data_IF_535027653734
#
_entry.id   IF_535027653734
#
_cell.length_a   1.000
_cell.length_b   1.000
_cell.length_c   1.000
_cell.angle_alpha   90.00
_cell.angle_beta   90.00
_cell.angle_gamma   90.00
#
_symmetry.space_group_name_H-M   'P 1'
#
loop_
_entity.id
_entity.type
_entity.pdbx_description
1 polymer ?
#
# COMPACT_ATOMS: atom_id res chain seq x y z
N UNK A 1 -114.55 46.52 -77.21
CA UNK A 1 -114.45 46.99 -76.07
C UNK A 1 -112.77 46.15 -75.74
N UNK A 2 -112.01 46.45 -75.44
CA UNK A 2 -110.38 45.66 -75.66
C UNK A 2 -110.20 44.34 -74.52
N UNK A 3 -109.76 43.64 -74.96
CA UNK A 3 -108.76 42.74 -74.02
C UNK A 3 -107.88 43.25 -73.40
N UNK A 4 -108.38 43.27 -71.96
CA UNK A 4 -107.29 43.15 -70.37
C UNK A 4 -106.33 42.47 -70.86
N UNK A 5 -104.94 42.75 -70.78
CA UNK A 5 -104.29 41.62 -70.70
C UNK A 5 -103.21 42.33 -69.00
N UNK A 6 -104.13 41.58 -67.89
CA UNK A 6 -103.00 41.35 -66.69
C UNK A 6 -101.96 41.43 -66.15
N UNK A 7 -101.43 41.65 -66.77
CA UNK A 7 -99.41 42.10 -66.00
C UNK A 7 -99.62 41.50 -64.90
N UNK A 8 -99.69 40.28 -64.57
CA UNK A 8 -99.11 39.70 -63.37
C UNK A 8 -98.03 39.93 -62.61
N UNK A 9 -97.95 41.20 -62.29
CA UNK A 9 -96.56 41.92 -61.99
C UNK A 9 -95.84 40.89 -60.87
N UNK A 10 -94.52 40.70 -61.27
CA UNK A 10 -93.66 40.10 -59.82
C UNK A 10 -93.41 40.65 -58.91
N UNK A 11 -94.30 40.55 -57.89
CA UNK A 11 -93.67 41.34 -56.68
C UNK A 11 -92.15 40.93 -55.84
N UNK A 12 -90.80 41.75 -56.00
CA UNK A 12 -89.71 41.88 -55.15
C UNK A 12 -88.63 40.60 -55.57
N UNK A 13 -88.22 40.43 -56.81
CA UNK A 13 -87.04 39.65 -56.58
C UNK A 13 -85.62 40.43 -56.01
N UNK A 14 -84.76 39.41 -56.06
CA UNK A 14 -83.64 40.64 -55.44
C UNK A 14 -82.86 39.78 -56.96
N UNK A 15 -82.52 41.94 -57.06
CA UNK A 15 -81.59 42.29 -58.70
C UNK A 15 -80.55 40.93 -58.46
N UNK A 16 -80.16 40.62 -59.43
CA UNK A 16 -78.60 40.04 -59.28
C UNK A 16 -77.25 40.74 -59.32
N UNK A 17 -77.47 41.83 -59.07
CA UNK A 17 -76.73 43.35 -59.11
C UNK A 17 -76.79 42.90 -57.48
N UNK A 18 -77.54 42.92 -56.45
CA UNK A 18 -77.45 42.70 -55.34
C UNK A 18 -76.80 41.61 -54.71
N UNK A 19 -76.87 40.92 -55.62
CA UNK A 19 -76.05 39.64 -55.08
C UNK A 19 -74.92 39.40 -55.18
N UNK A 20 -73.98 38.73 -53.83
CA UNK A 20 -72.64 39.22 -53.68
C UNK A 20 -72.06 37.92 -54.12
N UNK A 21 -72.60 36.25 -55.07
CA UNK A 21 -71.70 35.71 -55.16
C UNK A 21 -71.47 35.97 -56.83
N UNK A 22 -70.66 35.66 -57.57
CA UNK A 22 -69.88 35.20 -58.75
C UNK A 22 -69.75 34.05 -58.93
N UNK A 23 -69.73 33.50 -60.16
CA UNK A 23 -69.86 32.33 -61.12
C UNK A 23 -69.27 31.14 -60.62
N UNK A 24 -67.71 31.89 -59.91
CA UNK A 24 -66.71 30.53 -58.91
C UNK A 24 -67.27 30.32 -57.74
N UNK A 25 -68.69 30.75 -57.44
CA UNK A 25 -69.22 30.45 -56.02
C UNK A 25 -70.45 29.76 -55.87
N UNK A 26 -70.95 29.49 -57.22
CA UNK A 26 -72.01 28.56 -57.41
C UNK A 26 -71.43 27.27 -58.38
N UNK A 27 -71.93 26.09 -57.71
CA UNK A 27 -71.39 24.92 -57.76
C UNK A 27 -71.93 24.40 -59.68
N UNK A 28 -70.68 24.06 -60.41
CA UNK A 28 -71.03 23.98 -61.62
C UNK A 28 -71.96 22.60 -62.04
N UNK A 29 -72.72 22.85 -62.84
CA UNK A 29 -74.17 22.21 -63.00
C UNK A 29 -75.13 22.58 -62.71
N UNK A 30 -75.30 23.70 -61.55
CA UNK A 30 -76.44 24.41 -61.02
C UNK A 30 -76.14 26.00 -61.99
N UNK A 31 -77.43 26.15 -61.73
CA UNK A 31 -78.00 28.12 -61.95
C UNK A 31 -78.11 28.73 -61.21
N UNK A 32 -77.65 29.92 -60.88
CA UNK A 32 -78.39 30.68 -59.59
C UNK A 32 -78.36 32.41 -60.35
N UNK A 33 -78.78 33.09 -59.54
CA UNK A 33 -78.53 35.03 -59.43
C UNK A 33 -77.24 35.19 -59.08
N UNK A 34 -76.30 35.41 -60.11
CA UNK A 34 -75.14 35.84 -60.26
C UNK A 34 -75.12 37.13 -60.22
N UNK A 35 -73.84 37.42 -59.03
CA UNK A 35 -73.33 38.92 -59.19
C UNK A 35 -72.69 39.62 -61.06
N UNK A 36 -73.55 40.61 -61.52
CA UNK A 36 -73.10 41.68 -62.54
C UNK A 36 -73.65 40.60 -63.92
N UNK A 37 -74.55 39.88 -63.58
CA UNK A 37 -75.47 39.12 -64.65
C UNK A 37 -76.60 39.06 -64.89
N UNK A 38 -77.37 39.68 -65.90
CA UNK A 38 -78.52 40.21 -66.23
C UNK A 38 -79.36 38.81 -66.28
N UNK A 39 -79.18 37.46 -66.36
CA UNK A 39 -80.36 36.66 -66.53
C UNK A 39 -79.49 35.40 -65.39
N UNK A 40 -80.22 34.09 -64.81
CA UNK A 40 -79.82 33.07 -64.13
C UNK A 40 -78.40 32.45 -64.86
N UNK A 41 -77.11 32.40 -64.49
CA UNK A 41 -75.71 32.50 -64.95
C UNK A 41 -75.50 30.86 -64.48
N UNK A 42 -74.97 29.91 -65.19
CA UNK A 42 -74.27 28.49 -64.47
C UNK A 42 -73.02 29.20 -63.35
N UNK A 43 -73.03 28.51 -62.84
CA UNK A 43 -71.87 28.33 -61.96
C UNK A 43 -70.32 27.83 -62.36
N UNK A 44 -69.33 27.57 -62.08
CA UNK A 44 -68.17 27.37 -62.20
C UNK A 44 -67.28 26.92 -61.33
N UNK A 45 -67.72 26.99 -59.69
CA UNK A 45 -66.90 25.92 -58.77
C UNK A 45 -67.02 24.66 -59.11
N UNK A 46 -66.02 23.92 -58.82
CA UNK A 46 -65.64 22.42 -59.42
C UNK A 46 -66.24 21.55 -58.80
N UNK A 47 -66.90 20.32 -58.77
CA UNK A 47 -67.47 19.32 -58.07
C UNK A 47 -65.96 18.47 -57.74
N UNK A 48 -66.19 18.41 -56.00
CA UNK A 48 -64.63 17.37 -55.63
C UNK A 48 -65.59 15.78 -55.23
N UNK A 49 -66.76 16.16 -54.84
CA UNK A 49 -67.51 14.86 -54.35
C UNK A 49 -66.50 14.79 -52.51
N UNK A 50 -66.29 13.06 -52.38
CA UNK A 50 -65.36 12.76 -51.17
C UNK A 50 -64.42 12.79 -51.23
N UNK A 51 -63.86 13.90 -51.63
CA UNK A 51 -62.37 13.53 -51.90
C UNK A 51 -61.45 12.84 -50.49
N UNK A 52 -60.24 12.25 -50.99
CA UNK A 52 -59.35 11.82 -49.78
C UNK A 52 -58.18 11.76 -50.70
N UNK A 53 -57.17 11.56 -49.50
CA UNK A 53 -55.59 11.34 -49.51
C UNK A 53 -55.06 11.31 -48.10
N UNK A 54 -53.75 10.57 -48.50
CA UNK A 54 -53.13 10.52 -47.53
C UNK A 54 -51.68 11.36 -47.58
N UNK A 55 -51.61 11.70 -46.15
CA UNK A 55 -50.40 12.70 -45.49
C UNK A 55 -49.58 11.49 -45.02
N UNK A 56 -48.16 11.81 -45.27
CA UNK A 56 -46.86 11.55 -44.33
C UNK A 56 -46.94 12.44 -43.28
N UNK A 57 -46.12 11.51 -42.44
CA UNK A 57 -45.61 12.41 -40.84
C UNK A 57 -44.84 13.95 -41.20
N UNK A 58 -45.42 14.69 -40.95
CA UNK A 58 -44.40 16.40 -40.97
C UNK A 58 -44.61 16.54 -42.42
N UNK A 59 -45.75 16.08 -43.19
CA UNK A 59 -46.12 16.64 -44.73
C UNK A 59 -47.18 17.07 -44.49
N UNK A 60 -47.66 17.90 -45.74
CA UNK A 60 -48.89 18.60 -46.29
C UNK A 60 -49.08 18.38 -47.27
N UNK A 61 -50.45 18.15 -47.77
CA UNK A 61 -51.32 18.12 -48.72
C UNK A 61 -52.22 19.43 -48.97
N UNK A 62 -52.02 19.85 -50.58
CA UNK A 62 -53.03 20.63 -50.71
C UNK A 62 -54.26 20.37 -51.21
N UNK A 63 -55.56 21.25 -50.43
CA UNK A 63 -56.68 20.78 -50.66
C UNK A 63 -57.19 21.55 -51.97
N UNK A 64 -57.83 20.54 -53.23
CA UNK A 64 -58.20 21.31 -54.21
C UNK A 64 -59.55 22.24 -53.83
N UNK A 65 -59.24 23.22 -54.63
CA UNK A 65 -60.10 24.13 -54.78
C UNK A 65 -61.57 23.15 -55.36
N UNK A 66 -62.60 24.09 -54.77
CA UNK A 66 -64.06 23.48 -55.37
C UNK A 66 -64.72 23.43 -53.83
N UNK A 67 -66.18 22.69 -54.30
CA UNK A 67 -66.81 21.89 -53.51
C UNK A 67 -67.14 20.94 -53.26
N UNK A 68 -66.65 20.30 -51.83
CA UNK A 68 -66.66 19.06 -51.30
C UNK A 68 -68.29 18.70 -50.52
N UNK A 69 -67.86 17.64 -50.77
CA UNK A 69 -69.78 17.06 -50.20
C UNK A 69 -69.49 16.65 -48.81
N UNK A 70 -68.67 17.05 -47.74
CA UNK A 70 -68.43 16.32 -46.38
C UNK A 70 -68.33 15.53 -46.09
N UNK A 71 -68.21 14.33 -47.08
CA UNK A 71 -67.30 12.83 -46.66
C UNK A 71 -66.03 12.72 -47.03
N UNK A 72 -65.45 13.02 -47.52
CA UNK A 72 -63.96 13.09 -47.75
C UNK A 72 -63.53 12.95 -46.35
N UNK A 73 -61.84 12.56 -46.53
CA UNK A 73 -61.17 12.25 -45.60
C UNK A 73 -59.75 12.32 -45.80
N UNK A 74 -58.55 13.37 -45.22
CA UNK A 74 -57.32 12.96 -45.45
C UNK A 74 -56.99 12.09 -44.14
N UNK A 75 -55.97 11.62 -44.36
CA UNK A 75 -55.64 10.20 -43.28
C UNK A 75 -54.18 10.31 -42.89
N UNK A 76 -53.43 10.51 -42.28
CA UNK A 76 -51.72 9.88 -41.90
C UNK A 76 -51.56 8.78 -41.55
N UNK A 77 -50.14 8.55 -41.52
CA UNK A 77 -49.97 7.15 -41.39
C UNK A 77 -50.54 6.35 -40.13
N UNK A 78 -50.93 4.90 -40.24
CA UNK A 78 -51.17 4.30 -38.84
C UNK A 78 -49.85 4.25 -37.82
N UNK A 79 -50.02 4.50 -37.09
CA UNK A 79 -48.83 4.20 -35.39
C UNK A 79 -49.40 4.02 -34.85
N UNK A 80 -48.84 3.08 -33.84
CA UNK A 80 -48.77 2.34 -32.84
C UNK A 80 -48.46 2.74 -31.79
N UNK A 81 -49.42 3.28 -30.64
CA UNK A 81 -49.53 4.29 -29.90
C UNK A 81 -48.94 3.38 -28.26
N UNK A 82 -47.37 3.50 -28.16
CA UNK A 82 -46.93 2.59 -27.33
C UNK A 82 -46.93 3.37 -25.80
N UNK A 83 -47.44 4.52 -25.86
CA UNK A 83 -47.47 5.57 -24.65
C UNK A 83 -45.79 5.65 -23.89
N UNK A 84 -45.98 5.53 -22.68
CA UNK A 84 -44.68 6.05 -21.87
C UNK A 84 -44.12 4.21 -21.66
N UNK A 85 -42.85 4.59 -22.23
CA UNK A 85 -41.86 3.00 -22.37
C UNK A 85 -40.57 3.52 -21.36
N UNK A 86 -40.97 2.09 -20.51
CA UNK A 86 -39.93 2.28 -19.28
C UNK A 86 -39.45 1.02 -19.57
N UNK A 87 -38.42 1.05 -18.89
CA UNK A 87 -36.91 -0.23 -18.51
C UNK A 87 -36.18 0.02 -17.72
N UNK A 88 -35.18 -0.89 -17.93
CA UNK A 88 -33.91 -1.19 -17.18
C UNK A 88 -32.77 -1.70 -18.08
N UNK A 89 -31.49 -0.74 -17.80
CA UNK A 89 -30.12 -1.42 -18.57
C UNK A 89 -29.32 -1.67 -18.15
N UNK A 90 -28.54 -2.45 -18.19
CA UNK A 90 -27.43 -3.41 -16.68
C UNK A 90 -26.48 -2.57 -17.56
N UNK A 91 -24.65 -3.15 -16.87
CA UNK A 91 -24.06 -2.67 -17.36
C UNK A 91 -23.52 -3.66 -18.62
N UNK A 92 -22.93 -3.11 -19.24
CA UNK A 92 -22.43 -3.14 -20.44
C UNK A 92 -23.69 -3.90 -21.65
N UNK A 93 -25.07 -3.64 -21.16
CA UNK A 93 -26.29 -4.12 -21.70
C UNK A 93 -26.72 -3.33 -22.72
N UNK A 94 -27.46 -3.89 -23.23
CA UNK A 94 -28.49 -3.05 -24.26
C UNK A 94 -29.75 -3.54 -24.38
N UNK A 95 -30.38 -2.75 -24.47
CA UNK A 95 -31.80 -2.95 -24.67
C UNK A 95 -32.43 -2.44 -25.96
N UNK A 96 -33.49 -3.65 -26.61
CA UNK A 96 -34.26 -3.05 -28.07
C UNK A 96 -35.17 -2.00 -27.30
N UNK A 97 -35.55 -0.90 -28.11
CA UNK A 97 -36.65 0.16 -27.83
C UNK A 97 -37.58 -0.85 -28.70
N UNK A 98 -38.69 -0.78 -28.74
CA UNK A 98 -40.12 -1.17 -29.05
C UNK A 98 -40.16 -0.05 -29.97
N UNK A 99 -40.59 -0.32 -31.41
CA UNK A 99 -41.19 -0.12 -32.62
C UNK A 99 -42.61 1.13 -32.14
N UNK A 100 -42.45 1.61 -32.87
CA UNK A 100 -44.19 2.78 -32.41
C UNK A 100 -43.86 4.13 -32.21
N UNK A 101 -45.28 4.69 -31.42
CA UNK A 101 -44.72 6.23 -31.12
C UNK A 101 -44.76 5.98 -29.22
N UNK A 102 -44.00 6.87 -28.85
CA UNK A 102 -43.54 6.91 -27.58
C UNK A 102 -43.53 8.13 -26.96
N UNK A 103 -44.59 8.80 -25.67
CA UNK A 103 -44.89 10.06 -25.35
C UNK A 103 -43.91 10.98 -25.00
N UNK A 104 -42.63 10.07 -24.78
CA UNK A 104 -41.68 10.94 -24.46
C UNK A 104 -41.37 10.82 -22.75
N UNK A 105 -42.48 10.39 -22.10
CA UNK A 105 -42.84 10.49 -20.93
C UNK A 105 -41.86 8.81 -19.99
N UNK A 106 -40.97 8.41 -20.68
CA UNK A 106 -40.91 6.85 -20.17
C UNK A 106 -39.91 6.71 -19.82
N UNK A 107 -38.79 6.40 -18.89
CA UNK A 107 -37.43 6.43 -18.35
C UNK A 107 -36.57 4.98 -18.56
N UNK A 108 -35.82 5.19 -18.80
CA UNK A 108 -35.03 3.73 -19.08
C UNK A 108 -33.47 3.96 -18.02
N UNK A 109 -33.98 3.27 -16.54
CA UNK A 109 -33.25 3.31 -15.90
C UNK A 109 -32.11 2.77 -15.81
N UNK A 110 -30.60 2.87 -15.52
CA UNK A 110 -29.28 2.06 -15.38
C UNK A 110 -29.15 1.33 -14.65
N UNK A 111 -28.07 0.96 -14.36
CA UNK A 111 -27.73 -0.01 -13.24
C UNK A 111 -27.10 0.74 -12.14
N UNK A 112 -28.24 0.00 -10.97
CA UNK A 112 -27.76 0.57 -9.95
C UNK A 112 -26.54 -0.03 -9.08
N UNK A 113 -25.91 0.94 -9.26
CA UNK A 113 -23.93 0.44 -8.50
C UNK A 113 -24.02 0.91 -7.12
N UNK A 114 -23.91 0.17 -5.95
CA UNK A 114 -23.65 1.26 -4.72
C UNK A 114 -22.22 2.19 -4.61
N UNK A 115 -22.22 3.30 -3.83
CA UNK A 115 -20.99 3.91 -3.90
C UNK A 115 -20.26 3.17 -2.93
N UNK A 116 -18.36 3.34 -2.89
CA UNK A 116 -17.85 3.43 -2.11
C UNK A 116 -17.05 4.83 -1.92
N UNK A 117 -17.34 5.37 -1.32
CA UNK A 117 -16.77 6.71 -0.89
C UNK A 117 -15.48 6.54 0.21
N UNK A 118 -14.74 7.90 0.28
CA UNK A 118 -13.56 7.43 1.17
C UNK A 118 -13.95 7.84 2.97
N UNK A 119 -13.63 6.56 3.50
CA UNK A 119 -13.98 6.20 4.68
C UNK A 119 -13.24 6.88 5.78
N UNK A 120 -12.18 7.19 5.22
CA UNK A 120 -10.95 8.38 5.90
C UNK A 120 -10.99 9.52 5.74
N UNK A 121 -11.55 10.30 6.44
CA UNK A 121 -12.32 12.00 7.02
C UNK A 121 -11.28 12.81 5.95
N UNK A 122 -11.42 13.80 5.25
CA UNK A 122 -10.96 14.48 4.23
C UNK A 122 -9.41 14.36 3.54
N UNK A 123 -9.81 12.42 3.24
CA UNK A 123 -8.65 12.05 2.27
C UNK A 123 -9.41 11.09 0.73
N UNK A 124 -8.47 10.29 0.56
CA UNK A 124 -8.96 9.56 -0.84
C UNK A 124 -9.17 8.35 -0.36
N UNK A 125 -9.06 7.66 0.18
CA UNK A 125 -9.15 6.86 0.84
C UNK A 125 -10.32 6.10 1.58
N UNK A 126 -10.59 4.79 0.90
CA UNK A 126 -11.33 3.66 2.01
C UNK A 126 -10.85 2.58 2.52
N UNK A 127 -11.32 1.81 3.52
CA UNK A 127 -10.98 0.92 4.42
C UNK A 127 -10.80 -0.25 3.27
N UNK A 128 -10.01 -0.92 3.57
CA UNK A 128 -9.96 -2.50 3.02
C UNK A 128 -11.14 -3.17 3.29
N UNK A 129 -11.66 -4.01 3.21
CA UNK A 129 -12.78 -5.61 3.11
C UNK A 129 -12.07 -6.69 4.14
N UNK A 130 -10.90 -6.65 3.26
CA UNK A 130 -9.98 -8.07 3.89
C UNK A 130 -8.46 -8.07 3.68
N UNK A 131 -7.81 -8.29 3.92
CA UNK A 131 -6.13 -8.37 3.49
C UNK A 131 -5.95 -9.73 3.60
N UNK A 132 -4.80 -9.82 2.41
CA UNK A 132 -3.85 -10.95 2.36
C UNK A 132 -2.42 -10.45 1.66
N UNK A 133 -1.20 -11.18 1.84
CA UNK A 133 -0.33 -10.97 1.80
C UNK A 133 0.60 -12.44 1.23
N UNK A 134 0.87 -12.65 -0.04
CA UNK A 134 1.80 -13.35 -0.43
C UNK A 134 3.80 -13.11 -0.97
N UNK A 135 3.90 -14.18 -1.26
CA UNK A 135 5.29 -13.63 -1.12
C UNK A 135 5.77 -12.25 -2.56
N UNK A 136 5.51 -11.27 -2.01
CA UNK A 136 6.17 -10.45 -2.94
C UNK A 136 4.76 -9.36 -3.71
N UNK A 137 4.03 -10.04 -2.57
CA UNK A 137 2.97 -8.72 -3.14
C UNK A 137 1.77 -8.87 -1.94
N UNK A 138 0.89 -7.73 -1.47
CA UNK A 138 -0.12 -7.21 -0.33
C UNK A 138 -1.26 -6.73 -1.38
N UNK A 139 -2.21 -7.70 -0.72
CA UNK A 139 -3.42 -7.94 -1.79
C UNK A 139 -5.17 -6.95 -0.86
N UNK A 140 -5.02 -5.82 -0.97
CA UNK A 140 -6.53 -5.11 -0.38
C UNK A 140 -7.94 -5.67 -0.90
N UNK A 141 -9.06 -5.58 -0.75
CA UNK A 141 -9.84 -6.41 -0.48
C UNK A 141 -10.58 -4.97 -0.29
N UNK A 142 -11.54 -4.66 -1.90
CA UNK A 142 -12.77 -3.78 -1.99
C UNK A 142 -13.95 -4.35 -2.12
N UNK A 143 -14.89 -3.50 -1.84
CA UNK A 143 -16.12 -4.04 -1.61
C UNK A 143 -16.56 -4.34 -2.99
N UNK A 144 -17.19 -5.81 -3.20
CA UNK A 144 -17.82 -6.26 -4.20
C UNK A 144 -19.39 -5.62 -4.55
N UNK A 145 -19.38 -5.37 -6.21
CA UNK A 145 -20.52 -4.67 -6.80
C UNK A 145 -20.27 -3.39 -6.09
N UNK A 146 -19.66 -2.72 -5.93
CA UNK A 146 -19.68 -1.12 -5.43
C UNK A 146 -18.40 -0.22 -6.50
N UNK A 147 -18.82 0.94 -7.24
CA UNK A 147 -17.94 1.51 -7.47
C UNK A 147 -16.96 3.04 -6.69
N UNK A 148 -15.92 2.90 -6.71
CA UNK A 148 -14.96 3.38 -6.12
C UNK A 148 -15.09 5.10 -6.19
N UNK A 149 -15.53 5.50 -5.31
CA UNK A 149 -15.84 7.38 -6.04
C UNK A 149 -15.23 8.28 -5.40
N UNK A 150 -14.31 8.90 -6.04
CA UNK A 150 -13.38 9.73 -5.57
C UNK A 150 -12.26 8.91 -4.24
N UNK A 151 -11.98 7.59 -4.86
CA UNK A 151 -11.31 6.68 -3.70
C UNK A 151 -9.98 6.68 -4.86
N UNK A 152 -8.85 7.15 -4.31
CA UNK A 152 -7.60 6.54 -5.40
C UNK A 152 -6.95 5.46 -4.52
N UNK A 153 -7.02 5.46 -2.76
CA UNK A 153 -6.13 4.38 -2.11
C UNK A 153 -7.12 3.51 -1.17
N UNK A 154 -6.91 2.36 -1.45
CA UNK A 154 -7.49 1.55 -0.48
C UNK A 154 -6.43 1.34 0.92
N UNK A 155 -6.89 1.32 2.15
CA UNK A 155 -5.59 1.76 2.98
C UNK A 155 -6.26 0.77 4.10
N UNK A 156 -5.27 -0.32 4.57
CA UNK A 156 -5.53 -1.21 5.86
C UNK A 156 -4.33 -1.05 6.96
N UNK A 157 -4.88 -1.13 8.20
CA UNK A 157 -3.50 -0.82 9.30
C UNK A 157 -2.82 -2.41 9.56
N UNK A 158 -1.73 -2.36 9.02
CA UNK A 158 -0.68 -3.02 9.18
C UNK A 158 0.56 -3.22 10.94
N UNK A 159 -0.22 -3.23 11.96
CA UNK A 159 0.31 -2.72 13.28
C UNK A 159 1.89 -3.05 12.90
N UNK A 160 2.00 -4.39 12.48
CA UNK A 160 3.73 -4.96 12.27
C UNK A 160 4.58 -4.44 11.14
N UNK A 161 3.65 -3.69 10.40
CA UNK A 161 4.80 -2.96 9.06
C UNK A 161 5.28 -1.41 9.59
N UNK A 162 6.19 -1.60 10.18
CA UNK A 162 6.82 -0.37 11.39
C UNK A 162 8.05 -0.84 10.69
N UNK A 163 9.23 0.65 10.67
CA UNK A 163 10.36 0.72 10.32
C UNK A 163 11.35 -0.61 11.30
N UNK A 164 10.60 -0.06 12.39
CA UNK A 164 12.00 -1.53 13.79
C UNK A 164 11.33 -2.50 13.60
N UNK A 165 10.59 -3.15 12.67
CA UNK A 165 10.42 -4.90 12.72
C UNK A 165 11.03 -5.01 11.15
N UNK A 166 11.62 -3.89 10.18
CA UNK A 166 12.04 -4.17 9.08
C UNK A 166 13.31 -4.27 9.32
N UNK A 167 14.37 -5.18 8.35
CA UNK A 167 15.65 -5.31 8.51
C UNK A 167 16.43 -3.80 7.76
N UNK A 168 17.83 -3.13 8.80
CA UNK A 168 17.65 -2.61 8.34
C UNK A 168 18.26 -1.86 6.92
N UNK A 169 17.77 -0.98 6.16
CA UNK A 169 17.99 -0.37 4.95
C UNK A 169 17.04 -1.46 3.91
N UNK A 170 16.12 -2.14 4.19
CA UNK A 170 15.44 -2.96 3.40
C UNK A 170 13.77 -1.89 3.16
N UNK A 171 13.44 -1.39 2.35
CA UNK A 171 12.45 -0.70 1.55
C UNK A 171 11.35 -1.85 1.13
N UNK A 172 10.31 -1.09 2.36
CA UNK A 172 8.63 -1.87 1.89
C UNK A 172 7.87 -0.76 1.36
N UNK A 173 7.58 -0.94 -0.02
CA UNK A 173 6.84 0.68 -0.19
C UNK A 173 6.71 1.80 0.50
N UNK A 174 7.96 2.11 0.23
CA UNK A 174 8.65 3.53 0.75
C UNK A 174 9.04 3.73 2.30
N UNK A 175 8.16 2.78 3.04
CA UNK A 175 8.83 2.43 4.08
C UNK A 175 10.37 1.94 4.63
N UNK A 176 11.10 2.67 4.81
CA UNK A 176 12.42 2.17 5.14
C UNK A 176 13.02 1.56 6.77
N UNK A 177 13.43 0.36 6.60
CA UNK A 177 13.85 -0.83 7.70
C UNK A 177 14.74 0.18 8.25
N UNK A 178 14.71 0.08 9.87
CA UNK A 178 15.77 0.30 10.83
C UNK A 178 16.32 -0.75 11.61
N UNK A 179 15.88 -1.89 11.60
CA UNK A 179 16.36 -3.13 12.75
C UNK A 179 17.48 -3.76 11.90
N UNK A 180 18.86 -2.91 13.28
CA UNK A 180 19.83 -3.59 13.08
C UNK A 180 20.01 -4.87 12.83
N UNK A 181 20.93 -5.73 12.13
CA UNK A 181 20.57 -6.83 11.15
C UNK A 181 22.18 -7.53 12.56
N UNK A 182 21.77 -8.43 13.51
CA UNK A 182 22.53 -9.19 14.25
C UNK A 182 22.77 -10.99 13.89
N UNK A 183 22.19 -11.17 12.76
CA UNK A 183 22.21 -12.42 12.45
C UNK A 183 23.95 -12.67 12.16
N UNK A 184 24.96 -11.90 12.27
CA UNK A 184 25.93 -12.49 12.03
C UNK A 184 27.01 -12.94 13.70
N UNK A 185 25.90 -12.74 15.04
CA UNK A 185 26.64 -13.09 15.98
C UNK A 185 25.61 -14.56 16.44
N UNK A 186 25.01 -15.44 15.31
CA UNK A 186 24.22 -16.76 15.29
C UNK A 186 25.12 -17.94 16.32
N UNK A 187 24.41 -18.99 17.01
CA UNK A 187 25.20 -19.84 17.67
C UNK A 187 26.71 -20.56 17.39
N UNK A 188 27.63 -20.74 18.40
CA UNK A 188 28.68 -21.21 18.32
C UNK A 188 30.18 -20.79 17.65
N UNK A 189 29.71 -19.42 17.42
CA UNK A 189 31.13 -18.20 17.04
C UNK A 189 32.41 -18.40 18.29
N UNK A 190 33.23 -18.84 17.51
CA UNK A 190 34.44 -18.27 18.46
C UNK A 190 35.31 -17.37 17.95
N UNK A 191 35.82 -16.31 19.19
CA UNK A 191 35.96 -14.89 18.67
C UNK A 191 37.73 -15.11 18.67
N UNK A 192 38.31 -16.23 19.43
CA UNK A 192 39.73 -16.42 19.10
C UNK A 192 39.57 -18.30 19.05
N UNK A 193 40.51 -18.79 18.39
CA UNK A 193 40.73 -20.25 18.48
C UNK A 193 42.61 -20.16 18.08
N UNK A 194 43.71 -20.33 19.16
CA UNK A 194 44.60 -20.91 18.51
C UNK A 194 44.80 -19.74 17.60
N UNK A 195 45.31 -18.60 17.48
CA UNK A 195 45.54 -17.34 16.84
C UNK A 195 44.86 -17.31 15.68
N UNK A 196 43.78 -18.06 15.37
CA UNK A 196 43.02 -17.41 14.37
C UNK A 196 41.76 -16.21 15.03
N UNK A 197 41.80 -15.28 14.62
CA UNK A 197 40.45 -14.59 15.06
C UNK A 197 39.53 -14.93 14.06
N UNK A 198 38.05 -14.95 14.86
CA UNK A 198 37.05 -15.02 12.76
C UNK A 198 37.17 -13.77 12.60
N UNK A 199 36.33 -13.39 11.17
CA UNK A 199 36.27 -12.44 10.65
C UNK A 199 34.87 -11.62 11.42
N UNK A 200 34.27 -12.40 12.20
CA UNK A 200 33.09 -11.39 13.23
C UNK A 200 33.60 -10.64 14.43
N UNK A 201 35.09 -11.16 14.56
CA UNK A 201 36.09 -10.43 15.69
C UNK A 201 36.91 -10.01 15.17
N UNK A 202 37.31 -9.60 13.86
CA UNK A 202 37.89 -9.64 13.52
C UNK A 202 39.02 -8.20 13.34
N UNK A 203 38.91 -7.77 14.44
CA UNK A 203 39.95 -6.35 15.10
C UNK A 203 41.08 -7.24 15.89
N UNK A 204 40.47 -8.46 16.54
CA UNK A 204 41.97 -9.45 17.58
C UNK A 204 40.94 -8.36 18.80
N UNK A 205 42.59 -9.26 19.90
CA UNK A 205 42.71 -8.56 21.38
C UNK A 205 43.42 -7.19 21.11
N UNK A 206 43.59 -6.46 21.88
CA UNK A 206 45.02 -5.76 22.51
C UNK A 206 45.58 -6.95 23.77
N UNK A 207 46.54 -7.21 24.03
CA UNK A 207 47.64 -7.70 25.48
C UNK A 207 48.26 -6.89 25.73
N UNK A 208 48.59 -6.41 26.65
CA UNK A 208 49.96 -6.23 27.82
C UNK A 208 50.40 -7.38 27.81
N UNK A 209 51.66 -7.40 27.59
CA UNK A 209 53.07 -8.29 28.37
C UNK A 209 52.56 -9.40 27.62
N UNK A 210 52.67 -9.76 26.20
CA UNK A 210 52.15 -11.28 25.69
C UNK A 210 53.33 -11.09 24.67
N UNK A 211 53.59 -12.48 24.38
CA UNK A 211 54.42 -13.15 23.48
C UNK A 211 53.65 -13.65 22.47
N UNK A 212 53.12 -13.95 21.21
CA UNK A 212 52.35 -15.00 20.63
C UNK A 212 52.90 -16.28 20.07
N UNK A 213 52.84 -17.38 20.74
CA UNK A 213 53.40 -18.82 20.86
C UNK A 213 53.12 -19.04 18.80
N UNK A 214 54.07 -18.79 18.48
CA UNK A 214 53.99 -19.26 16.78
C UNK A 214 54.16 -21.04 16.65
N UNK A 215 54.25 -21.81 17.86
CA UNK A 215 54.49 -23.04 17.67
C UNK A 215 53.12 -24.00 17.53
N UNK A 216 52.29 -23.47 18.70
CA UNK A 216 50.82 -24.18 18.83
C UNK A 216 49.81 -23.23 18.50
N UNK A 217 49.90 -21.42 18.42
CA UNK A 217 48.64 -20.40 18.20
C UNK A 217 48.30 -19.92 19.48
N UNK A 218 48.82 -20.55 20.44
CA UNK A 218 48.02 -19.33 21.37
C UNK A 218 48.73 -18.45 21.51
N UNK A 219 47.88 -17.53 22.91
CA UNK A 219 48.82 -16.64 23.13
C UNK A 219 49.01 -16.76 24.30
N UNK A 220 50.52 -16.55 24.82
CA UNK A 220 51.36 -16.71 25.83
C UNK A 220 51.25 -14.89 26.83
N UNK A 221 50.55 -15.42 27.43
CA UNK A 221 50.88 -14.04 29.09
C UNK A 221 51.89 -14.62 30.22
N UNK A 222 52.89 -13.89 29.90
CA UNK A 222 54.17 -14.14 30.64
C UNK A 222 54.17 -12.74 31.47
N UNK A 223 54.91 -13.45 32.75
CA UNK A 223 55.67 -12.01 33.62
C UNK A 223 56.55 -11.63 33.34
N UNK A 224 56.62 -10.47 33.98
CA UNK A 224 57.91 -9.89 33.17
C UNK A 224 59.00 -8.79 34.01
N UNK A 225 58.29 -8.60 35.66
CA UNK A 225 59.11 -8.67 36.59
C UNK A 225 58.60 -9.17 38.21
N UNK A 226 58.99 -8.87 38.69
CA UNK A 226 59.82 -9.07 40.03
C UNK A 226 58.63 -8.97 41.55
N UNK A 227 57.23 -9.35 40.67
CA UNK A 227 55.89 -8.95 42.27
C UNK A 227 55.01 -9.44 41.53
N UNK A 228 53.64 -9.70 42.06
CA UNK A 228 52.49 -9.68 41.22
C UNK A 228 52.16 -8.78 39.94
N UNK A 229 52.20 -9.24 38.47
CA UNK A 229 51.84 -8.56 37.78
C UNK A 229 50.60 -9.12 37.22
N UNK A 230 49.76 -8.00 37.19
CA UNK A 230 48.46 -8.30 36.28
C UNK A 230 48.32 -7.75 34.77
N UNK A 231 48.38 -8.57 34.00
CA UNK A 231 47.86 -8.99 32.56
C UNK A 231 46.73 -8.71 32.25
N UNK A 232 46.20 -7.68 30.65
CA UNK A 232 45.14 -7.63 30.39
C UNK A 232 44.95 -7.64 29.26
N UNK A 233 44.04 -8.72 28.41
CA UNK A 233 43.52 -8.62 27.42
C UNK A 233 42.09 -7.62 27.35
N UNK A 234 42.02 -7.11 26.06
CA UNK A 234 40.82 -6.63 25.54
C UNK A 234 40.30 -6.86 24.27
N UNK A 235 39.27 -6.59 23.71
CA UNK A 235 38.70 -7.10 22.73
C UNK A 235 39.15 -5.29 21.85
N UNK A 236 39.20 -5.46 20.63
CA UNK A 236 39.68 -4.01 19.94
C UNK A 236 38.42 -3.36 19.59
N UNK A 237 36.93 -3.98 19.43
CA UNK A 237 36.01 -3.54 19.35
C UNK A 237 34.64 -4.41 20.63
N UNK A 238 33.71 -3.34 20.33
CA UNK A 238 32.71 -3.74 21.26
C UNK A 238 32.08 -4.65 21.04
N UNK A 239 31.10 -5.63 21.70
CA UNK A 239 30.32 -6.67 21.19
C UNK A 239 28.75 -7.00 21.97
N UNK A 240 27.96 -6.75 21.09
CA UNK A 240 26.46 -6.85 21.58
C UNK A 240 26.16 -8.16 22.15
N UNK A 241 25.42 -8.00 23.60
CA UNK A 241 25.74 -9.71 23.92
C UNK A 241 24.31 -9.90 24.16
N UNK A 242 22.98 -9.41 23.31
CA UNK A 242 21.90 -9.74 23.25
C UNK A 242 22.20 -11.61 22.95
N UNK A 243 22.62 -11.28 21.81
CA UNK A 243 22.65 -13.06 21.22
C UNK A 243 22.91 -14.41 22.11
N UNK A 244 24.01 -13.63 22.86
CA UNK A 244 24.77 -14.61 23.65
C UNK A 244 24.29 -14.87 25.36
N UNK A 245 24.30 -16.05 25.99
CA UNK A 245 23.75 -16.44 27.56
C UNK A 245 25.41 -16.51 27.99
N UNK A 246 26.35 -17.16 27.36
CA UNK A 246 27.83 -17.16 28.23
C UNK A 246 28.82 -16.98 27.15
N UNK A 247 30.01 -17.22 28.21
CA UNK A 247 31.24 -16.91 27.30
C UNK A 247 32.27 -18.18 27.93
N UNK A 248 32.63 -18.79 26.79
CA UNK A 248 33.85 -20.10 27.52
C UNK A 248 35.06 -19.85 27.02
N UNK A 249 36.03 -19.83 27.78
CA UNK A 249 37.26 -19.55 28.07
C UNK A 249 37.91 -20.41 28.03
N UNK A 250 38.87 -20.96 27.21
CA UNK A 250 39.84 -22.40 27.03
C UNK A 250 41.55 -21.97 27.37
N UNK A 251 42.35 -22.20 28.58
CA UNK A 251 43.44 -21.77 28.69
C UNK A 251 44.56 -22.85 29.45
N UNK A 252 45.66 -22.82 29.25
CA UNK A 252 46.66 -24.09 29.83
C UNK A 252 47.54 -23.08 30.66
N UNK A 253 47.62 -23.43 31.93
CA UNK A 253 49.05 -22.79 32.48
C UNK A 253 49.95 -23.70 32.62
N UNK A 254 51.26 -23.92 32.28
CA UNK A 254 52.42 -24.38 32.05
C UNK A 254 53.37 -23.10 33.70
N UNK A 255 53.34 -23.93 34.54
CA UNK A 255 54.53 -23.86 35.66
C UNK A 255 55.87 -24.80 35.84
N UNK A 256 57.03 -24.04 35.83
CA UNK A 256 58.29 -24.85 35.94
C UNK A 256 58.19 -25.78 37.34
N UNK A 257 59.22 -26.33 37.12
CA UNK A 257 58.79 -27.92 38.19
C UNK A 257 59.56 -27.53 39.70
N UNK A 258 59.88 -26.18 40.17
CA UNK A 258 60.48 -26.48 41.06
C UNK A 258 60.03 -25.64 42.49
N UNK A 259 58.49 -25.24 42.75
CA UNK A 259 58.20 -24.02 43.79
C UNK A 259 57.17 -24.69 44.31
N UNK A 260 56.62 -24.41 45.29
CA UNK A 260 55.72 -24.79 46.18
C UNK A 260 54.59 -24.04 46.06
N UNK A 261 54.64 -22.97 45.47
CA UNK A 261 54.01 -21.87 45.86
C UNK A 261 53.79 -20.87 44.48
N UNK A 262 53.07 -21.58 43.51
CA UNK A 262 52.68 -20.88 42.27
C UNK A 262 51.50 -20.81 42.10
N UNK A 263 50.43 -19.70 42.03
CA UNK A 263 49.01 -19.21 41.30
C UNK A 263 48.91 -18.82 40.39
N UNK A 264 47.83 -19.34 39.75
CA UNK A 264 47.00 -18.16 38.78
C UNK A 264 45.64 -17.69 38.87
N UNK A 265 45.56 -16.42 38.29
CA UNK A 265 43.96 -16.23 38.52
C UNK A 265 43.56 -15.72 37.24
N UNK A 266 42.53 -15.88 36.73
CA UNK A 266 41.90 -15.12 35.72
C UNK A 266 40.59 -14.38 36.09
N UNK A 267 40.15 -13.11 35.52
CA UNK A 267 39.72 -12.59 36.13
C UNK A 267 38.71 -12.22 34.54
N UNK A 268 37.26 -12.01 34.10
CA UNK A 268 37.34 -12.10 33.33
C UNK A 268 35.71 -11.54 32.91
N UNK A 269 35.17 -10.39 32.24
CA UNK A 269 33.78 -9.81 32.07
C UNK A 269 33.81 -8.89 31.10
N UNK A 270 33.05 -7.60 31.47
CA UNK A 270 32.37 -7.07 30.60
C UNK A 270 32.29 -5.90 30.75
N UNK A 271 33.11 -4.63 29.78
CA UNK A 271 33.02 -3.41 30.01
C UNK A 271 32.61 -2.57 29.32
N UNK A 272 31.95 -1.27 29.77
CA UNK A 272 31.28 -0.30 29.13
C UNK A 272 32.40 0.82 27.52
N UNK A 273 31.91 1.03 27.23
CA UNK A 273 32.77 2.04 26.12
C UNK A 273 33.39 2.85 26.64
N UNK A 274 32.62 3.93 27.89
CA UNK A 274 33.22 4.62 28.91
C UNK A 274 34.75 4.67 29.22
N UNK A 275 34.71 2.91 29.75
CA UNK A 275 36.38 2.75 30.21
C UNK A 275 37.22 2.43 29.07
N UNK A 276 37.00 3.12 27.84
CA UNK A 276 38.44 3.27 26.86
C UNK A 276 38.31 4.74 26.62
N UNK A 277 39.40 5.31 26.61
CA UNK A 277 40.34 6.57 26.32
C UNK A 277 41.27 6.35 25.21
N UNK A 278 40.99 6.98 24.35
CA UNK A 278 42.49 6.98 22.83
C UNK A 278 42.80 5.76 22.81
N UNK A 279 42.44 4.74 22.43
CA UNK A 279 42.98 2.89 22.06
C UNK A 279 43.76 2.43 23.10
N UNK A 280 43.87 2.83 24.11
CA UNK A 280 45.12 2.13 24.89
C UNK A 280 44.65 2.71 26.35
N UNK A 281 44.25 1.48 27.29
CA UNK A 281 43.58 1.69 28.52
C UNK A 281 43.94 2.73 29.74
N UNK A 282 43.03 3.21 30.52
CA UNK A 282 43.01 3.98 31.91
C UNK A 282 43.78 2.95 32.79
N UNK A 283 45.17 3.13 32.48
CA UNK A 283 46.44 3.04 34.00
C UNK A 283 45.92 4.23 34.90
N UNK A 284 44.94 3.84 35.85
CA UNK A 284 45.00 4.52 36.77
C UNK A 284 46.21 3.81 37.99
N UNK A 285 47.67 4.58 37.53
CA UNK A 285 48.86 4.39 38.98
C UNK A 285 48.20 4.60 40.19
N UNK A 286 47.81 3.74 41.12
CA UNK A 286 47.38 3.82 42.25
C UNK A 286 46.27 3.37 42.87
N UNK A 287 46.34 2.08 42.97
CA UNK A 287 45.92 1.16 44.07
C UNK A 287 47.11 -0.12 44.67
N UNK A 288 47.12 0.73 46.00
CA UNK A 288 48.33 -0.23 46.68
C UNK A 288 48.01 -2.06 46.68
N UNK A 289 47.21 -2.39 45.93
CA UNK A 289 47.12 -3.53 45.46
C UNK A 289 46.95 -4.17 44.12
N UNK A 290 47.45 -2.98 43.04
CA UNK A 290 47.74 -3.10 41.88
C UNK A 290 47.18 -3.90 41.03
N UNK A 291 45.73 -3.73 41.14
CA UNK A 291 44.63 -4.53 40.58
C UNK A 291 43.89 -3.24 39.97
N UNK A 292 43.78 -3.38 38.81
CA UNK A 292 42.55 -2.78 38.43
C UNK A 292 41.29 -2.97 38.26
N UNK A 293 40.05 -1.74 38.83
CA UNK A 293 39.20 -2.17 39.34
C UNK A 293 37.78 -2.46 37.96
N UNK A 294 37.88 -3.59 38.15
CA UNK A 294 36.89 -3.92 36.74
C UNK A 294 35.61 -4.35 37.30
N UNK A 295 34.60 -2.57 36.85
CA UNK A 295 32.78 -2.92 36.78
C UNK A 295 32.71 -2.67 35.86
N UNK A 296 31.03 -3.24 36.05
CA UNK A 296 30.08 -3.97 36.43
C UNK A 296 30.09 -5.41 36.75
N UNK A 297 30.28 -6.21 35.76
CA UNK A 297 30.21 -7.72 35.40
C UNK A 297 31.66 -8.42 35.34
N UNK A 298 32.35 -8.99 36.38
CA UNK A 298 33.46 -9.95 36.45
C UNK A 298 33.12 -11.46 37.38
N UNK A 299 33.69 -12.26 37.11
CA UNK A 299 33.60 -12.64 37.69
C UNK A 299 35.05 -14.08 37.88
N UNK A 300 35.46 -14.48 39.20
CA UNK A 300 37.03 -14.91 38.83
C UNK A 300 37.51 -15.90 39.36
N UNK A 301 38.37 -17.08 38.41
CA UNK A 301 38.64 -18.02 38.69
C UNK A 301 39.97 -17.83 38.86
N UNK A 302 40.20 -18.92 40.15
CA UNK A 302 42.23 -19.34 40.32
C UNK A 302 42.61 -20.70 40.66
N UNK A 303 43.29 -21.50 40.19
CA UNK A 303 43.84 -22.47 40.93
C UNK A 303 46.05 -22.69 40.73
N UNK A 304 45.76 -23.54 42.01
CA UNK A 304 47.41 -23.45 42.39
C UNK A 304 48.04 -25.03 42.02
N UNK A 305 48.96 -24.73 41.41
CA UNK A 305 50.28 -25.57 40.88
C UNK A 305 49.36 -26.93 40.14
N UNK A 306 49.25 -26.62 38.99
CA UNK A 306 48.88 -27.55 38.23
C UNK A 306 48.62 -27.34 36.95
N UNK A 307 49.42 -28.31 35.55
CA UNK A 307 49.62 -28.35 34.49
C UNK A 307 48.61 -28.98 34.23
N UNK A 308 47.41 -28.03 32.60
CA UNK A 308 46.54 -28.98 32.43
C UNK A 308 45.97 -28.06 31.23
N UNK A 309 44.91 -28.30 30.39
CA UNK A 309 43.85 -27.21 29.91
C UNK A 309 42.63 -26.94 30.96
N UNK A 310 42.55 -25.91 30.70
CA UNK A 310 41.29 -25.39 31.78
C UNK A 310 39.71 -25.02 30.61
N UNK A 311 39.01 -25.43 31.16
CA UNK A 311 37.65 -24.47 30.53
C UNK A 311 36.80 -23.77 31.15
N UNK A 312 36.89 -22.58 31.36
CA UNK A 312 36.05 -21.66 32.51
C UNK A 312 34.56 -21.10 31.40
N UNK A 313 33.53 -21.12 32.25
CA UNK A 313 32.23 -20.82 31.42
C UNK A 313 31.42 -19.23 32.44
N UNK A 314 31.51 -17.93 32.01
CA UNK A 314 31.23 -16.97 32.54
C UNK A 314 29.51 -17.14 31.66
N UNK A 315 28.75 -16.85 33.04
CA UNK A 315 27.44 -16.66 32.25
C UNK A 315 27.26 -14.83 31.68
N UNK A 316 26.19 -14.67 31.07
CA UNK A 316 25.95 -13.21 30.69
C UNK A 316 24.61 -12.63 31.12
N UNK A 317 24.82 -12.07 32.57
CA UNK A 317 23.81 -11.50 33.06
C UNK A 317 22.46 -10.87 31.93
N UNK A 318 21.22 -11.30 31.93
CA UNK A 318 19.99 -10.57 31.39
C UNK A 318 20.46 -8.68 31.13
N UNK A 319 20.77 -8.43 32.14
CA UNK A 319 20.64 -6.79 32.52
C UNK A 319 22.07 -6.36 31.61
N UNK A 320 23.18 -7.04 30.77
CA UNK A 320 23.95 -6.72 29.41
C UNK A 320 23.56 -7.23 28.34
N UNK A 321 22.60 -7.62 27.88
CA UNK A 321 22.00 -8.20 26.54
C UNK A 321 21.51 -7.11 25.55
N UNK A 322 21.28 -5.86 26.06
CA UNK A 322 20.44 -4.69 25.13
C UNK A 322 21.90 -3.65 24.80
N UNK A 323 23.11 -4.10 25.08
CA UNK A 323 24.23 -2.87 24.38
C UNK A 323 25.22 -4.19 23.88
N UNK A 324 26.31 -2.88 23.64
CA UNK A 324 27.63 -3.22 23.47
C UNK A 324 28.68 -3.04 24.25
N UNK A 325 29.11 -4.22 24.49
CA UNK A 325 30.28 -4.24 25.74
C UNK A 325 31.39 -4.77 24.82
N UNK A 326 32.66 -4.03 25.92
CA UNK A 326 34.27 -4.64 25.64
C UNK A 326 34.19 -6.07 26.32
N UNK A 327 34.72 -6.79 25.65
CA UNK A 327 34.97 -8.20 26.35
C UNK A 327 36.71 -7.99 26.74
N UNK A 328 37.00 -8.32 28.35
CA UNK A 328 37.70 -8.69 28.85
C UNK A 328 38.65 -9.42 30.14
N UNK A 329 40.27 -9.38 29.56
CA UNK A 329 40.41 -10.88 30.46
C UNK A 329 41.71 -9.98 31.47
N UNK A 330 41.95 -10.64 32.49
CA UNK A 330 42.86 -10.30 33.31
C UNK A 330 43.09 -11.34 34.35
N UNK A 331 44.84 -11.75 33.90
CA UNK A 331 45.35 -12.37 35.17
C UNK A 331 46.51 -12.19 35.69
N UNK A 332 46.54 -13.25 36.75
CA UNK A 332 47.54 -12.73 37.64
C UNK A 332 48.56 -14.18 38.05
N UNK A 333 49.74 -13.68 37.63
CA UNK A 333 50.91 -15.50 38.03
C UNK A 333 51.66 -14.80 39.09
N UNK A 334 52.00 -15.29 40.14
CA UNK A 334 53.18 -15.73 41.79
C UNK A 334 53.72 -16.20 41.08
N UNK A 335 54.94 -15.86 41.03
CA UNK A 335 56.17 -17.13 41.17
C UNK A 335 57.49 -16.13 41.71
N UNK A 336 58.60 -16.81 41.83
CA UNK A 336 59.91 -16.13 42.64
C UNK A 336 60.90 -16.35 41.15
N UNK A 337 60.21 -17.25 40.14
CA UNK A 337 61.50 -17.09 38.64
C UNK A 337 60.21 -17.12 37.53
N UNK A 338 60.38 -15.12 37.15
CA UNK A 338 60.06 -14.48 36.11
C UNK A 338 59.86 -14.66 34.55
N UNK A 339 60.60 -15.90 34.38
CA UNK A 339 60.52 -16.39 32.81
C UNK A 339 60.19 -17.73 32.33
N UNK A 340 59.80 -18.47 33.80
CA UNK A 340 59.28 -19.74 33.04
C UNK A 340 57.69 -20.33 33.02
N UNK A 341 57.23 -19.32 34.09
CA UNK A 341 55.36 -19.84 33.83
C UNK A 341 54.83 -19.03 33.26
N UNK A 342 53.83 -19.58 32.19
CA UNK A 342 53.12 -19.33 31.33
C UNK A 342 51.68 -18.99 31.65
N UNK A 343 50.49 -18.38 31.15
CA UNK A 343 48.99 -18.96 31.04
C UNK A 343 49.10 -18.52 29.53
N UNK A 344 48.72 -20.01 28.45
CA UNK A 344 48.47 -20.36 27.49
C UNK A 344 46.80 -19.73 27.12
N UNK A 345 46.78 -19.07 26.64
CA UNK A 345 44.85 -18.66 26.05
C UNK A 345 44.79 -19.39 24.33
N UNK A 346 43.99 -20.33 24.67
CA UNK A 346 44.02 -21.24 23.60
C UNK A 346 42.47 -21.10 23.14
N UNK A 347 41.11 -20.52 23.45
CA UNK A 347 39.88 -20.27 22.77
C UNK A 347 39.42 -19.50 23.65
N UNK A 348 38.79 -18.59 22.64
CA UNK A 348 37.30 -17.91 23.39
C UNK A 348 36.07 -18.12 22.46
N UNK A 349 34.58 -18.14 23.55
CA UNK A 349 33.79 -18.51 22.74
C UNK A 349 32.37 -18.29 23.13
N UNK A 350 31.85 -17.34 22.38
CA UNK A 350 30.46 -17.04 22.66
C UNK A 350 29.07 -17.70 22.62
N UNK A 351 28.59 -18.36 23.37
CA UNK A 351 27.43 -19.52 22.79
C UNK A 351 26.14 -18.41 23.57
N UNK A 352 25.46 -18.77 22.61
CA UNK A 352 23.62 -18.85 22.52
C UNK A 352 23.01 -19.42 23.91
#
# INVERSE_FOLDING_TARGET
MGKVIIALGGVGGIDQEDCTAGRAQVLSGYTAGVRGEDDPAPGSMPERGSWAANVGMNESIAIPDGHHNGAGKVTGPAVTQRGAWNGSVGLNAQIAVPEGYHNGRGKVSGPNIAFQNADVSGTDRAYATGISAWGGCINLGVRNGHYLNGVNWIQADLPGLQPGNIRQGTNIGGLVGTMADYSYLASGQTSFNMGTYSGVLANGFWAQYTIQNYNDGSIDIRAYKTASENYMMLSKKSIHLGPFSKVRIEFSPKFYKSESYSWFEIICGFLPKTCYYNGYQILDSASNTGRPSFSPYFDHYSEWNKNGVYVYELNISPNYKNDFWFFGIQGSINTKNYKTNIISLRKIEFLT
#
